data_IF_595333829848
#
_entry.id   IF_595333829848
#
_cell.length_a   1.000
_cell.length_b   1.000
_cell.length_c   1.000
_cell.angle_alpha   90.00
_cell.angle_beta   90.00
_cell.angle_gamma   90.00
#
_symmetry.space_group_name_H-M   'P 1'
#
loop_
_entity.id
_entity.type
_entity.pdbx_description
1 polymer ?
#
# COMPACT_ATOMS: atom_id res chain seq x y z
N UNK A 1 20.37 -1.18 -1.36
CA UNK A 1 19.75 0.03 -1.16
C UNK A 1 18.76 -0.59 0.46
N UNK A 2 19.16 0.97 1.35
CA UNK A 2 18.28 1.03 2.66
C UNK A 2 16.92 2.16 2.51
N UNK A 3 15.53 1.01 2.68
CA UNK A 3 14.37 2.14 2.80
C UNK A 3 14.15 2.30 4.13
N UNK A 4 13.22 3.01 4.03
CA UNK A 4 12.26 3.15 5.43
C UNK A 4 10.42 3.13 5.30
N UNK A 5 9.91 2.71 5.95
CA UNK A 5 8.55 2.10 6.11
C UNK A 5 8.34 3.18 7.23
N UNK A 6 7.43 3.92 6.76
CA UNK A 6 6.56 5.17 8.10
C UNK A 6 5.60 4.72 8.11
N UNK A 7 4.92 3.80 9.73
CA UNK A 7 4.01 3.61 9.31
C UNK A 7 3.83 1.82 9.78
N UNK A 8 3.95 1.27 10.77
CA UNK A 8 3.56 -0.19 10.81
C UNK A 8 2.13 -0.85 10.86
N UNK A 9 1.36 -0.42 10.49
CA UNK A 9 0.14 -0.96 10.29
C UNK A 9 0.31 -2.30 9.42
N UNK A 10 -0.90 -2.70 8.73
CA UNK A 10 -0.87 -3.68 8.04
C UNK A 10 -0.36 -3.97 6.98
N UNK A 11 -0.31 -2.66 5.86
CA UNK A 11 0.27 -2.40 5.05
C UNK A 11 1.88 -2.18 4.62
N UNK A 12 2.06 -1.20 5.56
CA UNK A 12 3.35 -1.26 6.31
C UNK A 12 4.39 -2.18 6.46
N UNK A 13 3.63 -2.71 7.55
CA UNK A 13 4.46 -4.12 8.42
C UNK A 13 4.71 -5.58 7.49
N UNK A 14 3.48 -5.52 6.35
CA UNK A 14 3.80 -6.87 5.35
C UNK A 14 4.66 -6.18 4.20
N UNK A 15 4.45 -4.82 3.80
CA UNK A 15 5.61 -4.28 2.40
C UNK A 15 6.96 -4.32 2.87
N UNK A 16 7.44 -3.85 4.13
CA UNK A 16 8.37 -3.65 5.17
C UNK A 16 9.06 -5.37 4.94
N UNK A 17 8.80 -6.16 5.32
CA UNK A 17 9.13 -7.64 5.62
C UNK A 17 9.07 -8.14 4.22
N UNK A 18 8.34 -7.72 3.07
CA UNK A 18 8.37 -8.43 2.11
C UNK A 18 9.78 -7.63 1.56
N UNK A 19 9.93 -6.60 1.18
CA UNK A 19 11.22 -6.03 0.85
C UNK A 19 12.35 -6.18 1.35
N UNK A 20 12.38 -6.51 2.71
CA UNK A 20 13.75 -7.14 3.59
C UNK A 20 13.86 -8.83 2.97
N UNK A 21 12.88 -9.38 2.65
CA UNK A 21 12.86 -10.33 2.25
C UNK A 21 13.20 -10.78 0.33
N UNK A 22 13.09 -9.38 -0.50
CA UNK A 22 13.99 -9.35 -1.24
C UNK A 22 15.43 -8.48 -1.34
N UNK A 23 15.47 -8.70 0.08
CA UNK A 23 17.39 -8.53 0.24
C UNK A 23 17.35 -6.92 0.41
N UNK A 24 16.59 -6.26 1.06
CA UNK A 24 17.17 -4.66 0.85
C UNK A 24 16.84 -4.38 2.44
N UNK A 25 17.49 -3.61 3.06
CA UNK A 25 17.55 -3.11 4.39
C UNK A 25 16.72 -2.45 4.52
N UNK A 26 15.58 -2.87 5.41
CA UNK A 26 14.34 -2.02 5.76
C UNK A 26 14.45 -1.50 7.31
N UNK A 27 14.19 -0.18 7.27
CA UNK A 27 13.57 0.12 9.08
C UNK A 27 12.08 0.61 8.88
N UNK A 28 11.36 0.00 9.86
CA UNK A 28 10.13 0.56 9.93
C UNK A 28 10.06 1.18 11.14
N UNK A 29 9.80 2.14 10.85
CA UNK A 29 9.00 3.49 12.23
C UNK A 29 7.19 3.33 12.00
N UNK A 30 7.53 3.60 13.51
CA UNK A 30 6.37 4.06 13.95
C UNK A 30 6.13 4.66 15.21
N UNK A 31 5.17 5.48 15.42
CA UNK A 31 5.38 6.56 16.50
C UNK A 31 5.11 6.10 18.01
N UNK A 32 4.21 4.99 17.78
CA UNK A 32 3.61 4.14 18.96
C UNK A 32 4.87 2.77 19.64
N UNK A 33 4.98 3.37 20.90
CA UNK A 33 6.62 2.91 21.44
C UNK A 33 6.29 1.27 21.90
N UNK A 34 5.03 1.27 21.87
CA UNK A 34 4.26 0.05 22.70
C UNK A 34 4.57 -0.81 21.60
N UNK A 35 3.79 -0.52 20.85
CA UNK A 35 3.92 -1.33 19.57
C UNK A 35 5.59 -2.04 18.49
N UNK A 36 6.03 -1.05 18.60
CA UNK A 36 7.70 -1.30 18.25
C UNK A 36 8.29 -2.25 19.00
N UNK A 37 8.22 -1.88 20.67
CA UNK A 37 8.70 -2.77 21.60
C UNK A 37 8.59 -4.57 21.63
N UNK A 38 7.22 -4.33 21.43
CA UNK A 38 6.44 -5.74 20.85
C UNK A 38 7.02 -6.14 19.92
N UNK A 39 7.08 -5.26 18.65
CA UNK A 39 7.79 -6.41 17.06
C UNK A 39 9.30 -6.94 17.83
N UNK A 40 10.10 -5.47 18.26
CA UNK A 40 11.09 -6.07 18.40
C UNK A 40 11.58 -7.20 19.73
N UNK A 41 10.41 -7.24 20.48
CA UNK A 41 10.31 -8.95 20.46
C UNK A 41 9.87 -10.21 20.32
N UNK A 42 9.55 -9.99 18.84
CA UNK A 42 9.22 -10.53 17.73
C UNK A 42 7.22 -11.03 17.79
N UNK A 43 6.73 -9.96 19.05
CA UNK A 43 5.50 -10.13 18.78
C UNK A 43 4.53 -9.25 17.65
N UNK A 44 3.91 -9.70 16.96
CA UNK A 44 3.45 -9.54 15.79
C UNK A 44 1.96 -8.69 15.71
N UNK A 45 1.82 -7.64 15.80
CA UNK A 45 0.15 -7.25 16.00
C UNK A 45 -0.70 -7.30 15.16
N UNK A 46 -0.59 -8.11 14.22
CA UNK A 46 -1.80 -8.15 12.96
C UNK A 46 -1.39 -10.13 13.13
N UNK A 47 -2.53 -10.24 12.38
CA UNK A 47 -2.59 -11.75 11.44
C UNK A 47 -2.10 -11.49 10.49
N UNK A 48 -1.19 -12.81 9.64
CA UNK A 48 -1.13 -12.60 8.08
C UNK A 48 -0.44 -13.87 8.12
N UNK A 49 -0.54 -14.91 7.74
CA UNK A 49 -0.56 -16.20 7.37
C UNK A 49 1.35 -16.18 6.64
N UNK A 50 2.14 -16.55 8.00
CA UNK A 50 3.88 -16.86 7.33
C UNK A 50 4.37 -15.64 8.05
N UNK A 51 3.85 -14.33 7.95
CA UNK A 51 4.14 -13.00 8.17
C UNK A 51 5.55 -12.94 9.75
N UNK A 52 5.00 -13.89 10.51
CA UNK A 52 5.24 -14.07 11.96
C UNK A 52 7.08 -14.68 11.64
N UNK A 53 7.19 -15.56 10.96
CA UNK A 53 8.34 -16.56 10.43
C UNK A 53 9.39 -15.36 9.35
N UNK A 54 9.08 -14.97 8.39
CA UNK A 54 9.40 -14.11 7.74
C UNK A 54 10.00 -12.80 8.59
N UNK A 55 9.10 -11.91 9.26
CA UNK A 55 9.64 -11.33 9.98
C UNK A 55 11.15 -11.80 11.17
N UNK A 56 10.64 -12.76 11.51
CA UNK A 56 12.11 -12.87 12.54
C UNK A 56 13.00 -13.61 11.87
N UNK A 57 12.88 -14.46 10.54
CA UNK A 57 14.58 -14.34 9.41
C UNK A 57 14.73 -13.06 9.00
N UNK A 58 14.29 -12.18 9.15
CA UNK A 58 14.73 -11.09 8.27
C UNK A 58 15.48 -9.76 9.54
N UNK A 59 14.76 -10.29 10.80
CA UNK A 59 15.57 -9.23 12.00
C UNK A 59 16.87 -10.32 12.23
N UNK A 60 16.67 -11.40 12.45
CA UNK A 60 17.88 -11.77 12.73
C UNK A 60 18.98 -12.03 11.47
N UNK A 61 18.47 -11.48 10.41
CA UNK A 61 19.48 -11.24 9.09
C UNK A 61 20.03 -10.34 9.24
N UNK A 62 19.40 -9.36 9.90
CA UNK A 62 19.33 -7.83 9.97
C UNK A 62 19.16 -6.93 8.80
N UNK A 63 18.29 -7.59 8.10
CA UNK A 63 17.58 -6.91 6.78
C UNK A 63 16.45 -6.20 7.40
N UNK A 64 15.88 -6.14 8.32
CA UNK A 64 14.74 -5.79 9.06
C UNK A 64 14.68 -5.45 10.67
N UNK A 65 14.24 -3.69 10.75
CA UNK A 65 14.69 -3.01 11.95
C UNK A 65 13.20 -2.43 12.18
N UNK A 66 12.81 -2.04 13.61
CA UNK A 66 11.89 -1.29 14.24
C UNK A 66 12.35 -0.45 14.67
N UNK A 67 11.92 0.41 14.92
CA UNK A 67 12.34 2.12 15.58
C UNK A 67 11.33 2.53 15.58
N UNK A 68 10.97 4.12 16.72
CA UNK A 68 10.74 5.01 16.94
C UNK A 68 11.35 6.09 16.44
N UNK A 69 12.89 6.07 16.05
CA UNK A 69 13.82 7.53 15.60
C UNK A 69 13.68 7.89 14.11
N UNK A 70 12.43 8.43 13.83
CA UNK A 70 12.12 8.79 12.35
C UNK A 70 13.39 9.86 11.89
N UNK A 71 14.22 10.35 12.58
CA UNK A 71 15.59 10.89 12.24
C UNK A 71 16.28 10.23 11.50
N UNK A 72 16.97 9.00 12.34
CA UNK A 72 17.50 8.20 12.01
C UNK A 72 17.06 7.49 10.49
N UNK A 73 16.07 7.04 10.78
CA UNK A 73 15.30 6.44 9.69
C UNK A 73 15.47 7.38 8.21
N UNK A 74 15.13 8.76 8.07
CA UNK A 74 15.20 9.38 7.13
C UNK A 74 16.42 9.45 6.58
N UNK A 75 17.19 10.06 7.44
CA UNK A 75 18.81 10.58 7.18
C UNK A 75 19.37 9.20 6.29
N UNK A 76 19.10 7.99 6.74
CA UNK A 76 19.73 6.95 5.93
C UNK A 76 19.52 6.27 5.27
N UNK A 77 17.88 6.51 4.68
CA UNK A 77 17.10 5.71 3.55
C UNK A 77 17.39 7.17 2.00
N UNK A 78 17.23 5.86 1.31
CA UNK A 78 17.32 6.44 -0.11
C UNK A 78 15.76 6.48 -0.58
N UNK A 79 14.97 5.83 -0.18
CA UNK A 79 13.38 5.51 -0.40
C UNK A 79 12.80 5.47 0.64
N UNK A 80 12.10 6.46 1.18
CA UNK A 80 10.92 6.42 2.42
C UNK A 80 9.43 6.39 1.82
N UNK A 81 8.68 4.98 2.38
CA UNK A 81 7.66 4.82 2.23
C UNK A 81 6.60 5.38 3.34
N UNK A 82 5.78 6.11 2.72
CA UNK A 82 4.60 6.76 3.45
C UNK A 82 3.24 5.22 3.95
N UNK A 83 3.48 4.84 4.71
CA UNK A 83 2.39 3.72 4.64
C UNK A 83 0.70 4.01 5.98
N UNK A 84 1.08 4.98 6.48
CA UNK A 84 -0.21 5.45 7.55
C UNK A 84 -1.08 5.51 7.55
N UNK A 85 -2.10 5.12 8.34
CA UNK A 85 -3.45 5.12 8.37
C UNK A 85 -4.07 6.30 7.79
N UNK A 86 -5.12 5.94 6.69
CA UNK A 86 -5.90 7.09 6.22
C UNK A 86 -7.64 7.18 6.98
N UNK A 87 -7.67 6.92 8.19
CA UNK A 87 -9.29 6.44 8.43
C UNK A 87 -10.02 7.67 7.78
N UNK A 88 -11.31 7.40 7.60
CA UNK A 88 -12.21 8.39 7.18
C UNK A 88 -13.19 9.44 8.22
N UNK A 89 -12.91 10.54 7.96
CA UNK A 89 -13.70 11.42 8.59
C UNK A 89 -15.33 10.85 8.85
N UNK A 90 -16.32 11.63 9.24
CA UNK A 90 -17.62 11.32 9.81
C UNK A 90 -17.96 12.15 8.32
N UNK A 91 -18.00 13.01 7.64
CA UNK A 91 -18.15 13.65 6.36
C UNK A 91 -17.76 12.59 4.75
N UNK A 92 -17.52 12.11 5.39
CA UNK A 92 -16.98 10.60 4.31
C UNK A 92 -15.14 10.80 4.07
N UNK A 93 -14.30 12.13 3.81
CA UNK A 93 -13.16 12.35 3.78
C UNK A 93 -12.26 11.29 4.38
N UNK A 94 -10.92 11.32 3.25
CA UNK A 94 -10.02 10.99 3.96
C UNK A 94 -9.15 11.48 5.29
N UNK A 95 -9.09 11.23 5.96
CA UNK A 95 -8.20 11.94 7.09
C UNK A 95 -6.51 11.52 6.84
N UNK A 96 -6.02 13.14 6.71
CA UNK A 96 -4.78 12.74 6.04
C UNK A 96 -3.62 13.27 7.00
N UNK A 97 -3.76 13.42 8.11
CA UNK A 97 -3.20 14.60 8.98
C UNK A 97 -2.08 13.59 9.82
N UNK A 98 -2.00 12.57 9.54
CA UNK A 98 -1.12 11.62 9.66
C UNK A 98 0.16 11.62 8.62
N UNK A 99 -0.45 11.64 7.41
CA UNK A 99 0.49 12.01 6.06
C UNK A 99 1.45 13.00 5.83
N UNK A 100 0.65 14.45 6.64
CA UNK A 100 0.82 15.42 6.87
C UNK A 100 2.09 15.80 7.81
N UNK A 101 1.69 15.16 9.08
CA UNK A 101 2.69 14.78 10.42
C UNK A 101 4.37 13.73 9.65
N UNK A 102 4.14 13.13 8.83
CA UNK A 102 5.33 12.19 8.56
C UNK A 102 6.13 13.47 7.39
N UNK A 103 4.90 14.03 6.53
CA UNK A 103 5.34 14.80 5.27
C UNK A 103 6.38 15.46 6.12
N UNK A 104 6.26 16.68 7.27
CA UNK A 104 6.58 17.16 7.81
C UNK A 104 7.99 16.95 8.61
N UNK A 105 7.87 16.16 8.81
CA UNK A 105 8.97 15.02 9.35
C UNK A 105 10.21 14.89 8.53
N UNK A 106 9.57 14.15 7.50
CA UNK A 106 10.63 13.65 6.03
C UNK A 106 11.18 15.03 5.76
N UNK A 107 10.61 16.11 5.51
CA UNK A 107 11.04 17.65 5.19
C UNK A 107 12.01 18.20 6.17
N UNK A 108 11.88 18.19 7.41
CA UNK A 108 13.14 18.59 8.79
C UNK A 108 13.96 17.79 8.39
N UNK A 109 14.36 16.78 8.40
CA UNK A 109 15.24 15.74 8.61
C UNK A 109 15.84 14.62 7.54
N UNK A 110 15.32 15.23 6.14
CA UNK A 110 16.43 15.25 4.50
C UNK A 110 17.44 15.73 4.81
N UNK A 111 18.34 14.80 4.17
CA UNK A 111 19.92 15.23 4.43
C UNK A 111 20.70 15.20 2.93
N UNK A 112 19.47 15.02 2.01
CA UNK A 112 20.18 15.00 0.21
C UNK A 112 18.87 14.49 -0.39
N UNK A 113 19.06 13.73 -1.25
CA UNK A 113 18.24 13.54 -2.25
C UNK A 113 17.54 12.18 -1.57
N UNK A 114 16.40 12.22 -2.06
CA UNK A 114 15.45 11.23 -1.47
C UNK A 114 13.95 10.92 -2.64
N UNK A 115 13.61 9.81 -2.59
CA UNK A 115 12.68 8.99 -3.09
C UNK A 115 11.39 8.72 -2.28
N UNK A 116 10.42 9.76 -2.17
CA UNK A 116 9.22 9.75 -1.01
C UNK A 116 8.17 8.93 -1.73
N UNK A 117 7.92 7.88 -1.28
CA UNK A 117 6.98 7.06 -1.79
C UNK A 117 5.24 6.90 -0.85
N UNK A 118 4.29 7.58 -1.34
CA UNK A 118 2.76 7.48 -1.09
C UNK A 118 2.29 6.23 -1.35
N UNK A 119 2.45 5.56 -0.08
CA UNK A 119 2.15 3.75 -0.87
C UNK A 119 0.71 3.80 0.31
N UNK A 120 0.14 4.66 0.87
CA UNK A 120 -1.45 5.07 1.36
C UNK A 120 -2.69 5.21 0.77
N UNK A 121 -3.57 4.57 1.12
CA UNK A 121 -4.52 4.70 -0.02
C UNK A 121 -5.04 6.41 -0.13
N UNK A 122 -4.51 7.19 -0.88
CA UNK A 122 -4.95 8.35 -0.62
C UNK A 122 -5.82 9.34 -1.89
N UNK A 123 -6.59 10.14 -1.83
CA UNK A 123 -7.11 11.46 -3.02
C UNK A 123 -6.31 11.86 -3.86
N UNK A 124 -6.38 11.87 -5.14
CA UNK A 124 -5.97 11.98 -6.08
C UNK A 124 -5.54 13.78 -5.82
N UNK A 125 -4.17 13.90 -6.13
CA UNK A 125 -3.51 15.53 -5.62
C UNK A 125 -2.85 15.30 -4.68
N UNK A 126 -3.14 13.76 -3.59
CA UNK A 126 -2.23 14.03 -2.07
C UNK A 126 -0.64 14.22 -2.85
N UNK A 127 -0.08 13.43 -3.32
CA UNK A 127 1.59 13.24 -3.95
C UNK A 127 1.73 15.09 -4.07
N UNK A 128 1.32 15.51 -5.09
CA UNK A 128 1.78 17.23 -4.88
C UNK A 128 1.25 17.70 -3.69
N UNK A 129 0.29 17.77 -2.65
CA UNK A 129 0.28 18.26 -1.34
C UNK A 129 1.66 18.32 -0.84
N UNK A 130 2.18 16.32 -0.50
CA UNK A 130 2.96 16.22 0.12
C UNK A 130 4.05 16.69 -0.29
N UNK A 131 4.63 17.11 -1.56
CA UNK A 131 5.52 17.72 -2.09
C UNK A 131 5.81 19.10 -1.44
N UNK A 132 4.20 19.52 -1.75
CA UNK A 132 4.31 21.11 -1.38
C UNK A 132 4.57 21.14 0.48
N UNK A 133 4.45 20.12 1.42
CA UNK A 133 4.86 20.31 2.89
C UNK A 133 6.08 19.77 3.00
N UNK A 134 6.44 18.90 2.24
CA UNK A 134 7.83 18.39 2.46
C UNK A 134 8.97 19.66 2.29
N UNK A 135 8.39 20.66 0.90
CA UNK A 135 9.50 21.92 0.42
C UNK A 135 9.48 22.70 1.45
N UNK A 136 7.83 23.06 2.33
CA UNK A 136 8.03 23.77 2.87
C UNK A 136 8.81 23.49 4.53
N UNK A 137 8.83 22.44 4.75
CA UNK A 137 9.51 21.92 6.20
C UNK A 137 10.85 21.80 6.05
N UNK A 138 12.09 21.88 4.41
CA UNK A 138 12.92 21.72 4.59
C UNK A 138 13.79 22.33 5.61
N UNK A 139 14.77 21.84 6.39
CA UNK A 139 15.51 22.40 7.03
C UNK A 139 17.02 23.09 6.35
N UNK A 140 17.34 21.76 5.39
CA UNK A 140 18.11 22.82 4.32
C UNK A 140 17.35 22.34 2.91
N UNK A 141 17.61 23.11 1.83
CA UNK A 141 17.25 23.01 0.07
C UNK A 141 17.11 21.77 -0.18
N UNK A 142 16.99 20.22 -0.33
CA UNK A 142 17.45 18.80 -0.69
C UNK A 142 16.49 18.61 -2.06
N UNK A 143 17.02 17.78 -3.05
CA UNK A 143 16.19 17.42 -4.45
C UNK A 143 15.15 16.17 -3.60
N UNK A 144 14.21 15.86 -4.05
CA UNK A 144 13.55 15.19 -4.06
C UNK A 144 12.54 14.70 -5.02
N UNK A 145 12.04 13.30 -5.09
CA UNK A 145 10.84 13.47 -5.82
C UNK A 145 9.86 12.37 -5.53
N UNK A 146 8.63 12.93 -5.37
CA UNK A 146 7.51 12.05 -5.11
C UNK A 146 6.53 11.25 -5.62
N UNK A 147 6.31 9.71 -5.23
CA UNK A 147 6.09 8.65 -5.82
C UNK A 147 4.70 8.55 -5.45
N UNK A 148 3.52 7.68 -6.27
CA UNK A 148 2.45 7.34 -5.97
C UNK A 148 2.98 5.83 -6.20
N UNK A 149 2.84 4.88 -4.98
CA UNK A 149 3.24 3.02 -5.29
C UNK A 149 1.93 2.62 -4.56
N UNK A 150 0.55 3.05 -5.00
CA UNK A 150 -0.24 2.24 -4.29
C UNK A 150 -0.15 0.70 -4.00
N UNK A 151 -0.80 0.20 -2.95
CA UNK A 151 -1.02 -1.11 -2.71
C UNK A 151 -2.20 -2.00 -3.27
N UNK A 152 -2.26 -3.50 -3.49
CA UNK A 152 -3.52 -3.82 -3.37
C UNK A 152 -3.23 -5.18 -3.12
N UNK A 153 -2.91 -5.33 -2.00
CA UNK A 153 -2.42 -6.19 -0.68
C UNK A 153 -4.20 -6.77 0.29
N UNK A 154 -4.57 -7.85 0.16
CA UNK A 154 -5.62 -8.48 0.79
C UNK A 154 -5.45 -9.09 2.05
N UNK A 155 -6.10 -8.84 3.18
CA UNK A 155 -6.22 -9.44 4.50
C UNK A 155 -6.15 -10.62 4.05
N UNK A 156 -4.92 -11.19 5.03
CA UNK A 156 -5.04 -13.26 4.98
C UNK A 156 -4.22 -13.68 3.69
N UNK A 157 -3.68 -12.64 2.53
CA UNK A 157 -3.25 -12.73 1.58
C UNK A 157 -2.10 -12.39 0.96
N UNK A 158 -1.56 -11.14 2.00
CA UNK A 158 -0.92 -10.12 1.45
C UNK A 158 0.21 -10.02 1.05
N UNK A 159 0.94 -11.46 1.47
CA UNK A 159 2.59 -11.72 1.48
C UNK A 159 2.09 -12.16 -0.16
N UNK A 160 1.23 -12.58 -0.20
CA UNK A 160 1.33 -13.71 -1.76
C UNK A 160 0.72 -12.69 -2.39
N UNK A 161 0.19 -11.54 -2.37
CA UNK A 161 -0.19 -10.27 -3.02
C UNK A 161 0.96 -9.69 -3.50
N UNK A 162 2.10 -9.31 -2.35
CA UNK A 162 2.92 -8.53 -2.79
C UNK A 162 4.23 -9.28 -3.13
N UNK A 163 4.28 -10.92 -3.31
CA UNK A 163 5.57 -11.21 -3.69
C UNK A 163 5.17 -11.95 -4.72
N UNK A 164 3.92 -11.83 -5.19
CA UNK A 164 3.25 -12.42 -6.68
C UNK A 164 2.19 -11.65 -7.29
N UNK A 165 2.64 -10.04 -7.22
CA UNK A 165 1.27 -9.44 -7.69
C UNK A 165 0.55 -9.45 -9.36
N UNK A 166 -0.43 -9.17 -9.38
CA UNK A 166 -0.80 -8.91 -10.84
C UNK A 166 -0.55 -7.77 -11.44
N UNK A 167 0.28 -6.79 -10.45
CA UNK A 167 0.86 -5.47 -11.58
C UNK A 167 1.81 -5.00 -10.54
N UNK A 168 2.29 -3.87 -10.47
CA UNK A 168 2.94 -2.71 -9.72
C UNK A 168 2.53 -1.57 -10.20
N UNK A 169 1.57 -0.67 -9.50
CA UNK A 169 1.65 1.09 -10.10
C UNK A 169 2.76 2.11 -9.65
N UNK A 170 3.37 2.60 -10.29
CA UNK A 170 4.49 3.57 -10.19
C UNK A 170 3.82 4.67 -10.51
N UNK A 171 3.52 5.96 -9.98
CA UNK A 171 2.99 7.35 -10.63
C UNK A 171 3.91 8.02 -10.62
N UNK A 172 4.94 8.58 -11.25
CA UNK A 172 5.90 9.43 -10.83
C UNK A 172 6.26 9.99 -12.47
N UNK A 173 6.59 11.74 -12.42
CA UNK A 173 7.42 12.12 -13.24
C UNK A 173 8.96 11.99 -14.04
N UNK A 174 9.85 11.84 -12.69
CA UNK A 174 10.98 11.40 -12.96
C UNK A 174 11.41 10.68 -13.20
N UNK A 175 12.37 10.38 -14.19
CA UNK A 175 12.53 9.23 -14.75
C UNK A 175 13.80 8.64 -13.86
N UNK A 176 14.64 9.42 -12.75
CA UNK A 176 15.42 9.00 -11.77
C UNK A 176 14.74 8.22 -10.72
N UNK A 177 13.50 8.79 -9.98
CA UNK A 177 12.56 8.05 -9.08
C UNK A 177 12.09 6.81 -9.71
N UNK A 178 11.66 6.55 -11.10
CA UNK A 178 11.07 5.30 -11.89
C UNK A 178 12.51 4.47 -12.23
N UNK A 179 13.76 4.62 -12.07
CA UNK A 179 14.72 4.29 -12.41
C UNK A 179 14.65 3.34 -10.67
N UNK A 180 15.15 4.03 -10.12
CA UNK A 180 15.02 3.68 -8.19
C UNK A 180 14.21 2.94 -7.84
N UNK A 181 12.63 2.70 -7.92
CA UNK A 181 11.65 2.32 -8.01
C UNK A 181 11.09 1.09 -9.06
N UNK A 182 12.06 0.70 -9.94
CA UNK A 182 12.28 -0.48 -10.71
C UNK A 182 13.21 -1.16 -10.62
N UNK A 183 14.33 -0.89 -9.86
CA UNK A 183 15.61 -1.61 -9.53
C UNK A 183 14.80 -2.11 -7.98
N UNK A 184 14.32 -1.63 -7.36
CA UNK A 184 13.36 -1.82 -5.73
C UNK A 184 12.60 -2.80 -6.18
N UNK A 185 11.79 -2.97 -6.75
CA UNK A 185 10.95 -4.36 -7.43
C UNK A 185 11.44 -5.09 -8.50
N UNK A 186 13.09 -4.54 -8.67
CA UNK A 186 13.74 -5.82 -9.68
C UNK A 186 13.18 -7.28 -9.16
N UNK A 187 13.34 -8.12 -8.59
CA UNK A 187 12.92 -9.53 -8.10
C UNK A 187 11.67 -10.02 -8.36
N UNK A 188 10.83 -8.67 -8.87
CA UNK A 188 9.60 -9.45 -9.64
C UNK A 188 9.60 -9.69 -10.82
N UNK A 189 10.85 -9.24 -11.54
CA UNK A 189 10.85 -9.49 -13.33
C UNK A 189 11.10 -10.84 -13.08
N UNK A 190 11.97 -11.57 -12.51
CA UNK A 190 11.92 -12.83 -12.45
C UNK A 190 10.70 -13.91 -12.57
N UNK A 191 9.63 -12.99 -12.50
CA UNK A 191 8.23 -13.31 -12.68
C UNK A 191 7.19 -13.19 -13.45
N UNK A 192 7.57 -11.86 -14.12
CA UNK A 192 7.09 -11.60 -15.46
C UNK A 192 6.00 -10.30 -15.02
N UNK A 193 6.31 -9.80 -13.75
CA UNK A 193 5.30 -9.05 -13.07
C UNK A 193 4.98 -8.11 -13.67
N UNK A 194 3.53 -6.87 -14.45
CA UNK A 194 3.77 -5.88 -15.24
C UNK A 194 3.51 -4.62 -14.10
N UNK A 195 4.84 -3.88 -14.75
CA UNK A 195 4.84 -2.41 -14.09
C UNK A 195 4.30 -1.75 -15.27
N UNK A 196 3.20 -0.78 -14.49
CA UNK A 196 2.30 0.34 -14.90
C UNK A 196 3.34 1.61 -14.47
N UNK A 197 3.67 2.15 -15.12
CA UNK A 197 4.52 3.33 -14.84
C UNK A 197 3.37 5.02 -15.36
N UNK A 198 3.49 5.73 -14.67
CA UNK A 198 1.93 6.51 -14.92
C UNK A 198 2.30 7.99 -14.51
N UNK A 199 1.42 9.11 -14.11
CA UNK A 199 1.54 10.02 -13.79
C UNK A 199 0.90 10.00 -11.94
N UNK A 200 1.40 10.81 -10.74
CA UNK A 200 1.41 10.56 -9.60
C UNK A 200 -0.64 10.29 -9.42
N UNK A 201 -1.29 11.12 -10.24
CA UNK A 201 -2.35 11.35 -10.31
C UNK A 201 -3.29 10.05 -10.82
N UNK A 202 -3.14 9.71 -11.98
CA UNK A 202 -3.23 8.55 -12.51
C UNK A 202 -3.00 7.32 -11.40
N UNK A 203 -1.99 7.36 -11.19
CA UNK A 203 -1.30 5.59 -9.87
C UNK A 203 -2.62 6.09 -8.65
N UNK A 204 -2.54 6.89 -8.00
CA UNK A 204 -3.67 7.66 -7.08
C UNK A 204 -5.20 7.05 -7.30
N UNK A 205 -5.63 7.64 -8.91
CA UNK A 205 -7.07 7.35 -9.02
C UNK A 205 -7.16 5.92 -9.06
N UNK A 206 -6.05 5.07 -9.87
CA UNK A 206 -6.17 3.52 -10.24
C UNK A 206 -6.70 2.80 -8.84
N UNK A 207 -6.43 3.21 -8.12
CA UNK A 207 -6.29 2.42 -6.31
C UNK A 207 -7.57 2.57 -6.36
N UNK A 208 -8.38 3.87 -6.52
CA UNK A 208 -9.55 4.18 -5.93
C UNK A 208 -10.50 3.18 -6.74
N UNK A 209 -10.47 3.37 -8.58
CA UNK A 209 -11.35 2.96 -9.63
C UNK A 209 -11.45 1.53 -9.22
N UNK A 210 -10.02 0.79 -9.03
CA UNK A 210 -10.16 -0.84 -9.02
C UNK A 210 -11.15 -0.75 -7.63
N UNK A 211 -11.16 -0.24 -6.33
CA UNK A 211 -11.39 -0.59 -5.71
C UNK A 211 -13.42 -0.41 -5.70
N UNK A 212 -13.63 0.86 -6.09
CA UNK A 212 -14.74 1.35 -6.12
C UNK A 212 -15.54 0.52 -7.31
N UNK A 213 -14.68 -0.30 -8.28
CA UNK A 213 -15.23 -0.99 -9.73
C UNK A 213 -15.46 -2.49 -8.75
N UNK A 214 -14.48 -2.97 -8.18
CA UNK A 214 -14.87 -4.34 -7.29
C UNK A 214 -15.86 -4.31 -5.89
N UNK A 215 -16.23 -3.22 -5.77
CA UNK A 215 -17.67 -2.97 -4.73
C UNK A 215 -18.35 -3.29 -5.63
N UNK A 216 -18.61 -2.41 -6.86
CA UNK A 216 -19.69 -2.57 -7.35
C UNK A 216 -20.26 -3.89 -8.36
N UNK A 217 -18.65 -4.25 -8.18
CA UNK A 217 -19.05 -5.97 -8.72
C UNK A 217 -20.12 -7.05 -7.89
N UNK A 218 -19.85 -6.90 -6.55
CA UNK A 218 -20.17 -7.30 -5.05
C UNK A 218 -21.92 -6.70 -5.04
N UNK A 219 -22.02 -5.28 -5.38
CA UNK A 219 -23.48 -5.07 -5.31
C UNK A 219 -24.03 -5.35 -6.53
N UNK A 220 -23.48 -5.47 -7.65
CA UNK A 220 -24.56 -5.38 -8.88
C UNK A 220 -24.84 -7.03 -9.29
N UNK A 221 -24.00 -8.01 -8.40
CA UNK A 221 -24.37 -9.41 -8.44
C UNK A 221 -25.31 -10.02 -7.14
N UNK A 222 -25.38 -8.99 -6.14
CA UNK A 222 -26.18 -8.96 -5.04
C UNK A 222 -27.71 -8.35 -5.63
N UNK A 223 -27.95 -7.41 -6.60
CA UNK A 223 -29.47 -7.23 -7.05
C UNK A 223 -29.86 -8.39 -8.28
N UNK A 224 -28.62 -8.96 -8.67
CA UNK A 224 -29.21 -10.19 -9.64
C UNK A 224 -29.43 -11.36 -8.89
N UNK A 225 -29.22 -11.71 -7.42
CA UNK A 225 -29.39 -12.62 -6.70
C UNK A 225 -31.27 -12.36 -5.92
N UNK A 226 -31.33 -11.09 -6.02
CA UNK A 226 -32.84 -10.77 -5.19
C UNK A 226 -33.58 -10.99 -6.99
N UNK A 227 -32.90 -10.86 -7.97
CA UNK A 227 -33.65 -10.77 -9.27
C UNK A 227 -34.09 -12.50 -9.34
N UNK A 228 -33.15 -13.15 -8.90
CA UNK A 228 -33.44 -14.78 -9.06
C UNK A 228 -34.50 -15.29 -8.53
N UNK A 229 -34.18 -14.64 -7.31
CA UNK A 229 -35.22 -15.36 -6.29
C UNK A 229 -36.46 -15.17 -6.79
N UNK A 230 -36.99 -14.03 -7.58
CA UNK A 230 -38.45 -13.65 -8.19
C UNK A 230 -38.83 -14.76 -9.58
N UNK A 231 -37.42 -14.71 -10.08
CA UNK A 231 -37.99 -15.63 -11.52
C UNK A 231 -37.38 -17.29 -11.51
N UNK A 232 -37.03 -17.97 -10.14
CA UNK A 232 -36.92 -19.21 -9.80
C UNK A 232 -35.75 -19.35 -10.68
N UNK A 233 -34.20 -18.51 -10.48
CA UNK A 233 -33.18 -18.97 -11.21
C UNK A 233 -31.89 -18.79 -10.12
N UNK A 234 -31.00 -19.33 -10.32
CA UNK A 234 -29.68 -20.12 -9.11
C UNK A 234 -28.60 -18.99 -9.42
N UNK A 235 -28.72 -17.51 -9.03
CA UNK A 235 -27.51 -16.97 -8.51
C UNK A 235 -25.99 -17.55 -8.88
N UNK A 236 -25.58 -18.82 -8.16
CA UNK A 236 -24.41 -19.45 -8.66
C UNK A 236 -24.32 -19.34 -9.92
N UNK A 237 -24.81 -20.33 -10.47
CA UNK A 237 -25.38 -20.41 -11.71
C UNK A 237 -25.01 -19.37 -12.70
N UNK A 238 -25.71 -18.45 -12.57
CA UNK A 238 -25.90 -16.84 -13.43
C UNK A 238 -24.45 -16.55 -13.52
N UNK A 239 -23.68 -16.19 -11.83
CA UNK A 239 -22.66 -15.91 -11.77
C UNK A 239 -21.12 -16.85 -12.38
N UNK A 240 -21.64 -17.94 -11.92
CA UNK A 240 -21.04 -18.88 -12.67
C UNK A 240 -20.65 -18.54 -14.05
N UNK A 241 -21.89 -18.77 -14.55
CA UNK A 241 -22.05 -18.54 -16.29
C UNK A 241 -21.47 -17.13 -16.57
N UNK A 242 -21.74 -16.11 -16.24
CA UNK A 242 -21.38 -14.84 -16.72
C UNK A 242 -19.77 -14.68 -16.40
N UNK A 243 -19.79 -14.89 -15.35
CA UNK A 243 -18.01 -15.30 -14.74
C UNK A 243 -16.84 -15.82 -16.06
N UNK A 244 -17.54 -16.89 -16.73
CA UNK A 244 -16.63 -17.18 -17.81
C UNK A 244 -16.12 -16.57 -19.05
N UNK A 245 -17.26 -15.64 -19.26
CA UNK A 245 -16.73 -14.65 -20.09
C UNK A 245 -15.38 -13.65 -19.66
N UNK A 246 -14.19 -13.89 -20.49
CA UNK A 246 -13.14 -13.15 -19.96
C UNK A 246 -13.13 -11.71 -20.02
N UNK A 247 -14.29 -11.18 -20.75
CA UNK A 247 -14.42 -9.65 -20.50
C UNK A 247 -15.04 -8.97 -19.12
N UNK A 248 -15.75 -10.43 -18.51
CA UNK A 248 -15.94 -9.90 -17.03
C UNK A 248 -15.30 -10.51 -15.91
N UNK A 249 -14.86 -11.67 -15.94
CA UNK A 249 -14.19 -12.58 -15.11
C UNK A 249 -14.85 -12.90 -13.62
N UNK A 250 -14.83 -13.91 -13.05
CA UNK A 250 -15.73 -15.01 -12.44
C UNK A 250 -15.01 -14.22 -10.44
N UNK A 251 -14.14 -13.15 -10.25
CA UNK A 251 -13.65 -12.44 -9.36
C UNK A 251 -15.19 -11.58 -8.80
N UNK A 252 -15.05 -11.45 -7.53
CA UNK A 252 -15.99 -10.48 -6.83
C UNK A 252 -17.95 -10.68 -7.16
N UNK A 253 -17.97 -12.12 -7.73
CA UNK A 253 -19.24 -12.38 -8.62
C UNK A 253 -20.08 -13.04 -6.92
N UNK A 254 -19.46 -12.87 -6.10
CA UNK A 254 -19.97 -13.77 -4.78
C UNK A 254 -21.23 -12.90 -4.59
N UNK A 255 -22.41 -13.70 -4.45
CA UNK A 255 -23.69 -12.98 -3.53
C UNK A 255 -23.55 -12.97 -2.24
N UNK A 256 -23.87 -12.05 -1.22
CA UNK A 256 -23.57 -12.31 0.20
C UNK A 256 -24.50 -10.87 1.04
N UNK A 257 -23.74 -10.50 1.97
CA UNK A 257 -24.20 -9.37 2.67
C UNK A 257 -24.23 -8.30 2.00
N UNK A 258 -22.98 -8.04 0.86
CA UNK A 258 -22.89 -7.47 0.43
C UNK A 258 -20.97 -6.75 0.69
N UNK A 259 -20.43 -5.94 0.41
CA UNK A 259 -18.95 -5.78 0.38
C UNK A 259 -18.62 -4.93 1.67
N UNK A 260 -17.61 -5.64 2.55
CA UNK A 260 -17.12 -5.02 3.72
C UNK A 260 -15.71 -4.62 3.96
N UNK A 261 -15.44 -5.12 5.09
CA UNK A 261 -13.80 -4.96 5.64
C UNK A 261 -13.09 -3.70 5.19
N UNK A 262 -11.90 -3.40 6.22
CA UNK A 262 -11.43 -2.19 6.08
C UNK A 262 -11.69 -0.82 5.09
N UNK A 263 -11.16 -1.73 3.82
CA UNK A 263 -11.11 -1.13 2.45
C UNK A 263 -11.96 -0.44 1.67
N UNK A 264 -13.21 -1.51 1.23
CA UNK A 264 -13.96 -0.90 0.38
C UNK A 264 -14.81 0.04 0.80
N UNK A 265 -15.48 -0.02 2.45
CA UNK A 265 -16.21 1.00 2.82
C UNK A 265 -15.68 2.63 2.78
N UNK A 266 -14.43 2.70 2.79
CA UNK A 266 -13.59 3.79 3.33
C UNK A 266 -13.70 4.36 1.63
N UNK A 267 -13.30 3.30 0.95
CA UNK A 267 -12.67 3.85 -0.55
C UNK A 267 -13.76 3.80 -1.40
N UNK A 268 -15.17 3.97 -0.96
CA UNK A 268 -16.23 4.10 -1.72
C UNK A 268 -16.73 5.32 -1.22
#
# INVERSE_FOLDING_TARGET
MHISIIGTGYVGLVSGTCFSEFGMNVTCVDKDKAKIDALNQGKIPIYEPGLEDMVKKNVREGRLNFTTDMKSAVEKSLVIFIAVGTPRHGDGSANLSYVEEVAKDIGRYMNGYKVIVDKSTVPVGTGKWVEGIIRKHQAEPCTFDVVSNPEFLREGSAIEDFMRPNRVVIGTSSDQAQAIMRDLYRPLFLIETPMVFTSVESAEMIKYASNAFLAAKVSFINEIAALCEKVGADVHHVAKGMGLDGRIGSKFLHPGPGFGGSCFPKDT
#
